data_IF_246493865264
#
_entry.id   IF_246493865264
#
_cell.length_a   1.000
_cell.length_b   1.000
_cell.length_c   1.000
_cell.angle_alpha   90.00
_cell.angle_beta   90.00
_cell.angle_gamma   90.00
#
_symmetry.space_group_name_H-M   'P 1'
#
loop_
_entity.id
_entity.type
_entity.pdbx_description
1 polymer ?
#
# COMPACT_ATOMS: atom_id res chain seq x y z
N UNK A 1 86.16 -44.56 -35.45
CA UNK A 1 85.41 -45.61 -35.27
C UNK A 1 84.34 -45.26 -33.71
N UNK A 2 83.58 -44.67 -34.47
CA UNK A 2 82.39 -43.72 -33.12
C UNK A 2 80.55 -44.70 -33.22
N UNK A 3 81.15 -45.19 -32.31
CA UNK A 3 79.21 -46.48 -32.25
C UNK A 3 78.44 -45.36 -31.00
N UNK A 4 77.83 -45.02 -32.23
CA UNK A 4 75.83 -44.59 -31.49
C UNK A 4 75.63 -44.87 -30.73
N UNK A 5 74.65 -44.56 -29.72
CA UNK A 5 73.61 -45.18 -28.75
C UNK A 5 72.34 -44.98 -28.64
N UNK A 6 71.06 -44.96 -29.52
CA UNK A 6 70.09 -44.43 -29.75
C UNK A 6 69.41 -44.99 -28.07
N UNK A 7 68.99 -44.04 -27.78
CA UNK A 7 67.86 -44.40 -26.54
C UNK A 7 66.32 -43.49 -26.87
N UNK A 8 65.42 -44.85 -26.71
CA UNK A 8 63.86 -44.31 -27.03
C UNK A 8 63.82 -43.53 -25.63
N UNK A 9 63.11 -42.86 -25.31
CA UNK A 9 62.58 -41.96 -24.71
C UNK A 9 61.10 -42.08 -24.85
N UNK A 10 59.96 -42.97 -23.96
CA UNK A 10 58.90 -43.19 -23.63
C UNK A 10 58.36 -41.78 -23.12
N UNK A 11 57.66 -41.06 -23.65
CA UNK A 11 56.31 -39.73 -23.18
C UNK A 11 55.42 -40.54 -23.06
N UNK A 12 55.04 -40.39 -21.80
CA UNK A 12 53.67 -40.67 -21.39
C UNK A 12 52.80 -39.11 -21.38
N UNK A 13 52.08 -38.91 -21.76
CA UNK A 13 51.08 -38.04 -21.96
C UNK A 13 50.19 -38.55 -20.72
N UNK A 14 49.88 -37.48 -19.50
CA UNK A 14 48.74 -37.19 -18.95
C UNK A 14 47.77 -36.72 -19.18
N UNK A 15 46.33 -36.80 -19.86
CA UNK A 15 45.85 -36.48 -20.45
C UNK A 15 44.50 -36.01 -18.82
N UNK A 16 45.09 -34.73 -18.33
CA UNK A 16 44.33 -34.07 -17.24
C UNK A 16 42.48 -33.78 -17.72
N UNK A 17 41.72 -34.43 -17.63
CA UNK A 17 40.43 -34.62 -17.76
C UNK A 17 39.89 -33.36 -17.40
N UNK A 18 40.06 -31.88 -17.68
CA UNK A 18 38.91 -30.92 -17.45
C UNK A 18 37.67 -30.85 -17.22
N UNK A 19 37.09 -31.72 -16.12
CA UNK A 19 35.29 -31.91 -16.40
C UNK A 19 35.02 -29.88 -16.04
N UNK A 20 34.06 -29.50 -17.11
CA UNK A 20 33.51 -28.38 -17.16
C UNK A 20 32.65 -28.75 -15.61
N UNK A 21 32.82 -28.08 -14.39
CA UNK A 21 31.55 -27.75 -13.25
C UNK A 21 30.76 -26.79 -14.21
N UNK A 22 29.69 -27.31 -14.74
CA UNK A 22 28.54 -26.30 -14.89
C UNK A 22 27.63 -26.02 -13.38
N UNK A 23 28.60 -24.78 -12.95
CA UNK A 23 27.89 -24.38 -12.07
C UNK A 23 26.25 -24.09 -12.74
N UNK A 24 25.35 -24.82 -12.08
CA UNK A 24 24.00 -24.05 -11.83
C UNK A 24 23.96 -22.68 -11.82
N UNK A 25 24.08 -21.55 -12.15
CA UNK A 25 23.41 -20.39 -11.87
C UNK A 25 21.91 -20.58 -11.35
N UNK A 26 22.00 -20.56 -9.99
CA UNK A 26 20.68 -20.40 -8.66
C UNK A 26 20.43 -18.80 -9.16
N UNK A 27 19.40 -18.75 -9.95
CA UNK A 27 18.52 -18.00 -10.22
C UNK A 27 18.27 -17.07 -9.16
N UNK A 28 18.54 -15.66 -9.00
CA UNK A 28 18.37 -14.77 -7.42
C UNK A 28 17.24 -14.46 -7.39
N UNK A 29 16.72 -14.93 -6.17
CA UNK A 29 15.24 -15.10 -6.09
C UNK A 29 14.57 -13.64 -6.63
N UNK A 30 13.46 -13.39 -7.00
CA UNK A 30 13.06 -12.45 -7.38
C UNK A 30 12.48 -11.52 -6.15
N UNK A 31 13.11 -10.51 -6.61
CA UNK A 31 12.21 -9.55 -5.57
C UNK A 31 11.05 -9.52 -5.67
N UNK A 32 10.25 -9.81 -4.56
CA UNK A 32 8.96 -8.99 -4.34
C UNK A 32 8.42 -7.60 -4.39
N UNK A 33 7.85 -7.12 -5.69
CA UNK A 33 7.54 -5.27 -6.20
C UNK A 33 5.59 -5.74 -5.68
N UNK A 34 5.35 -4.70 -4.84
CA UNK A 34 4.35 -4.42 -4.61
C UNK A 34 3.61 -2.36 -4.13
N UNK A 35 2.92 -2.62 -5.40
CA UNK A 35 2.22 -1.23 -5.48
C UNK A 35 0.96 -0.98 -3.99
N UNK A 36 1.45 -0.31 -3.19
CA UNK A 36 0.41 -0.46 -2.12
C UNK A 36 -0.49 1.28 -1.92
N UNK A 37 -1.44 1.41 -1.51
CA UNK A 37 -2.26 2.58 -0.88
C UNK A 37 -1.73 3.47 0.13
N UNK A 38 -1.29 4.96 0.07
CA UNK A 38 -0.19 5.33 1.29
C UNK A 38 -0.31 4.78 2.54
N UNK A 39 -2.36 4.73 2.77
CA UNK A 39 -2.49 4.93 4.28
C UNK A 39 -1.89 3.50 4.47
N UNK A 40 -1.40 2.36 3.75
CA UNK A 40 -1.42 0.94 4.64
C UNK A 40 0.45 0.96 4.73
N UNK A 41 1.24 1.93 5.07
CA UNK A 41 2.24 2.15 4.54
C UNK A 41 2.85 1.28 6.13
N UNK A 42 2.25 2.61 7.62
CA UNK A 42 3.01 1.71 8.92
C UNK A 42 2.58 0.24 8.81
N UNK A 43 1.44 -0.51 8.41
CA UNK A 43 0.94 -1.68 8.85
C UNK A 43 1.42 -2.61 7.98
N UNK A 44 1.93 -2.18 6.23
CA UNK A 44 2.58 -2.99 5.49
C UNK A 44 4.04 -3.38 5.56
N UNK A 45 4.68 -2.15 6.03
CA UNK A 45 6.10 -2.65 6.59
C UNK A 45 6.45 -3.08 7.35
N UNK A 46 5.13 -3.64 8.82
CA UNK A 46 5.70 -4.38 10.24
C UNK A 46 5.45 -5.67 9.42
N UNK A 47 4.27 -5.73 8.28
CA UNK A 47 3.92 -7.11 8.01
C UNK A 47 5.26 -7.71 6.96
N UNK A 48 5.66 -6.80 6.46
CA UNK A 48 6.99 -7.15 5.47
C UNK A 48 7.90 -7.36 5.81
N UNK A 49 8.39 -6.71 7.14
CA UNK A 49 9.65 -7.24 8.20
C UNK A 49 9.16 -8.54 8.69
N UNK A 50 8.08 -8.73 9.09
CA UNK A 50 7.55 -9.92 9.38
C UNK A 50 7.79 -11.24 8.71
N UNK A 51 7.17 -11.16 7.70
CA UNK A 51 7.70 -11.95 6.55
C UNK A 51 8.90 -12.47 6.10
N UNK A 52 9.88 -11.58 5.90
CA UNK A 52 11.06 -11.83 6.26
C UNK A 52 11.99 -12.41 7.17
N UNK A 53 11.19 -11.99 8.23
CA UNK A 53 11.93 -12.96 9.59
C UNK A 53 11.24 -14.49 9.83
N UNK A 54 10.19 -14.36 9.35
CA UNK A 54 9.26 -15.61 9.25
C UNK A 54 9.72 -16.59 8.14
N UNK A 55 10.08 -16.42 7.04
CA UNK A 55 10.09 -16.72 5.63
C UNK A 55 11.56 -17.07 5.45
N UNK A 56 12.34 -16.23 6.27
CA UNK A 56 13.92 -16.12 5.40
C UNK A 56 13.88 -15.18 3.71
N UNK A 57 12.79 -14.86 3.11
CA UNK A 57 12.74 -14.70 1.78
C UNK A 57 12.92 -12.82 2.19
N UNK A 58 13.47 -12.56 0.48
CA UNK A 58 13.59 -11.18 0.56
C UNK A 58 12.99 -10.61 0.62
N UNK A 59 12.91 -9.65 1.63
CA UNK A 59 12.21 -8.09 1.94
C UNK A 59 11.17 -7.46 0.49
N UNK A 60 10.13 -7.48 0.43
CA UNK A 60 9.19 -6.70 -0.32
C UNK A 60 9.89 -5.32 -0.57
N UNK A 61 9.56 -4.91 -1.53
CA UNK A 61 10.08 -3.54 -2.66
C UNK A 61 8.28 -3.00 -2.47
N UNK A 62 8.23 -2.31 -1.84
CA UNK A 62 7.15 -1.45 -1.65
C UNK A 62 6.81 0.07 -2.31
N UNK A 63 6.43 0.40 -3.21
CA UNK A 63 6.01 1.78 -3.36
C UNK A 63 4.27 2.23 -3.00
N UNK A 64 4.48 3.42 -2.62
CA UNK A 64 3.34 4.02 -1.56
C UNK A 64 2.80 5.26 -2.17
N UNK A 65 1.49 5.37 -2.58
CA UNK A 65 1.32 6.67 -3.04
C UNK A 65 -0.46 6.34 -3.26
N UNK A 66 -1.47 6.89 -3.95
CA UNK A 66 -2.67 7.42 -3.87
C UNK A 66 -2.94 5.96 -4.75
N UNK A 67 -4.41 5.35 -4.60
CA UNK A 67 -4.57 4.34 -5.36
C UNK A 67 -5.19 4.53 -6.98
N UNK A 68 -5.54 5.64 -7.16
CA UNK A 68 -5.55 5.95 -8.79
C UNK A 68 -3.94 6.13 -9.20
N UNK A 69 -2.85 6.70 -9.04
CA UNK A 69 -1.76 7.08 -9.48
C UNK A 69 -0.76 5.53 -9.89
N UNK A 70 -1.18 4.44 -8.69
CA UNK A 70 -0.56 3.12 -9.00
C UNK A 70 -1.75 2.36 -10.10
N UNK A 71 -2.61 2.85 -9.64
CA UNK A 71 -3.58 1.61 -11.22
C UNK A 71 -3.31 2.18 -12.48
N UNK A 72 -2.51 3.41 -12.30
CA UNK A 72 -2.44 3.87 -13.71
C UNK A 72 -1.25 3.40 -14.43
N UNK A 73 -0.25 3.51 -13.09
CA UNK A 73 1.39 2.95 -13.42
C UNK A 73 1.31 1.76 -13.72
N UNK A 74 0.24 1.10 -13.16
CA UNK A 74 -0.08 -0.70 -13.45
C UNK A 74 -0.24 -0.49 -15.24
N UNK A 75 -1.34 0.10 -15.58
CA UNK A 75 -1.70 0.42 -16.82
C UNK A 75 -0.50 0.82 -17.96
N UNK A 76 0.46 1.51 -17.74
CA UNK A 76 1.77 1.68 -18.45
C UNK A 76 2.29 1.17 -18.46
N UNK A 77 2.32 -0.29 -17.30
CA UNK A 77 3.29 -0.95 -17.77
C UNK A 77 4.48 -1.70 -16.62
N UNK A 78 4.35 -0.40 -15.20
CA UNK A 78 5.07 -0.16 -14.24
C UNK A 78 4.82 -1.78 -13.54
N UNK A 79 6.17 -2.69 -13.45
CA UNK A 79 6.34 -3.25 -13.13
C UNK A 79 5.78 -3.64 -11.62
N UNK A 80 4.78 -4.35 -11.09
CA UNK A 80 4.47 -4.85 -9.77
C UNK A 80 3.55 -6.29 -9.76
N UNK A 81 4.11 -7.02 -8.52
CA UNK A 81 3.51 -8.04 -8.20
C UNK A 81 2.16 -8.50 -7.81
N UNK A 82 1.83 -7.30 -6.79
CA UNK A 82 0.63 -7.03 -5.94
C UNK A 82 0.17 -5.51 -6.35
N UNK A 83 -1.23 -5.03 -6.24
CA UNK A 83 -1.39 -4.16 -5.96
C UNK A 83 -2.72 -4.32 -4.68
N UNK A 84 -2.37 -3.61 -4.13
CA UNK A 84 -3.37 -2.90 -3.21
C UNK A 84 -4.17 -1.23 -2.92
N UNK A 85 -5.22 -1.50 -3.40
CA UNK A 85 -6.07 -0.61 -3.37
C UNK A 85 -6.71 0.17 -1.62
N UNK A 86 -7.03 1.24 -1.71
CA UNK A 86 -8.04 2.15 -1.04
C UNK A 86 -9.26 2.41 -1.29
N UNK A 87 -9.83 1.27 -2.26
CA UNK A 87 -10.86 1.41 -2.76
C UNK A 87 -11.38 0.72 -3.52
N UNK A 88 -12.60 0.59 -3.79
CA UNK A 88 -13.16 -0.46 -4.78
C UNK A 88 -12.75 -0.02 -6.38
N UNK A 89 -13.40 1.23 -6.45
CA UNK A 89 -13.40 2.03 -8.02
C UNK A 89 -11.81 1.39 -8.58
N UNK A 90 -10.68 1.93 -7.80
CA UNK A 90 -9.31 1.84 -8.24
C UNK A 90 -9.47 -0.10 -8.74
N UNK A 91 -9.43 -0.32 -8.12
CA UNK A 91 -9.45 -2.41 -8.57
C UNK A 91 -10.14 -2.26 -9.42
N UNK A 92 -11.35 -1.89 -9.50
CA UNK A 92 -12.46 -2.61 -10.57
C UNK A 92 -12.04 -1.96 -11.62
N UNK A 93 -11.39 -0.61 -11.89
CA UNK A 93 -10.75 -0.17 -12.83
C UNK A 93 -9.41 -1.01 -13.40
N UNK A 94 -8.37 -1.52 -12.40
CA UNK A 94 -7.80 -2.56 -13.06
C UNK A 94 -8.02 -3.49 -13.35
N UNK A 95 -9.22 -4.39 -12.63
CA UNK A 95 -9.51 -5.36 -13.17
C UNK A 95 -10.40 -5.15 -14.75
N UNK A 96 -10.80 -4.22 -15.05
CA UNK A 96 -11.58 -3.77 -16.35
C UNK A 96 -10.40 -3.80 -17.40
N UNK A 97 -9.28 -3.02 -16.73
CA UNK A 97 -8.18 -3.31 -17.91
C UNK A 97 -7.55 -4.52 -17.85
N UNK A 98 -8.12 -5.31 -17.11
CA UNK A 98 -6.74 -6.92 -17.21
C UNK A 98 -5.63 -6.93 -16.42
N UNK A 99 -5.55 -5.84 -15.37
CA UNK A 99 -4.27 -5.66 -15.12
C UNK A 99 -3.93 -6.75 -14.08
N UNK A 100 -4.89 -6.88 -13.09
CA UNK A 100 -4.88 -7.88 -11.93
C UNK A 100 -5.42 -9.83 -12.94
N UNK A 101 -5.24 -10.42 -11.55
CA UNK A 101 -5.57 -12.00 -11.81
C UNK A 101 -6.78 -12.06 -10.71
N UNK A 102 -7.98 -12.34 -11.70
CA UNK A 102 -9.06 -11.70 -10.95
C UNK A 102 -9.64 -12.87 -9.68
N UNK A 103 -8.95 -14.06 -10.45
CA UNK A 103 -9.39 -14.89 -9.07
C UNK A 103 -8.29 -14.90 -7.41
N UNK A 104 -7.05 -13.80 -7.89
CA UNK A 104 -6.22 -13.72 -6.17
C UNK A 104 -7.13 -12.37 -5.80
N UNK A 105 -7.91 -11.95 -6.38
CA UNK A 105 -8.81 -10.35 -5.69
C UNK A 105 -9.61 -11.23 -4.62
N UNK A 106 -8.93 -10.17 -2.92
CA UNK A 106 -10.00 -10.26 -2.16
C UNK A 106 -9.83 -9.04 -1.30
N UNK A 107 -11.07 -8.76 -0.54
CA UNK A 107 -11.08 -7.80 -0.13
C UNK A 107 -10.45 -7.81 1.18
N UNK A 108 -9.25 -6.98 2.04
CA UNK A 108 -8.53 -7.93 3.20
C UNK A 108 -9.12 -6.59 4.32
N UNK A 109 -9.26 -5.60 3.99
CA UNK A 109 -9.20 -4.43 5.26
C UNK A 109 -10.57 -3.92 5.07
N UNK A 110 -11.15 -2.59 5.84
CA UNK A 110 -11.98 -1.59 6.14
C UNK A 110 -11.49 -0.68 6.99
N UNK A 111 -11.88 0.93 6.52
CA UNK A 111 -11.04 2.10 7.34
C UNK A 111 -12.56 2.64 7.73
N UNK A 112 -11.98 3.56 8.41
CA UNK A 112 -13.03 5.15 8.70
C UNK A 112 -12.81 6.21 8.39
N UNK A 113 -13.05 7.53 7.83
CA UNK A 113 -12.70 8.89 7.65
C UNK A 113 -13.04 9.48 9.13
N UNK A 114 -11.97 10.66 9.34
CA UNK A 114 -11.69 11.33 10.05
C UNK A 114 -11.70 12.31 10.09
N UNK A 115 -12.18 13.68 10.27
CA UNK A 115 -11.53 14.84 10.79
C UNK A 115 -10.53 15.21 11.28
N UNK A 116 -9.49 16.01 11.11
CA UNK A 116 -8.44 15.48 12.19
C UNK A 116 -7.88 17.12 12.12
N UNK A 117 -7.21 17.93 13.32
CA UNK A 117 -6.70 18.75 13.34
C UNK A 117 -5.17 18.79 13.95
N UNK A 118 -4.41 20.07 13.94
CA UNK A 118 -3.56 19.65 14.73
C UNK A 118 -3.40 19.50 16.32
N UNK A 119 -2.54 18.78 16.76
CA UNK A 119 -3.02 18.07 18.24
C UNK A 119 -2.90 19.15 19.54
N UNK A 120 -2.29 20.17 19.50
CA UNK A 120 -2.65 21.45 20.17
C UNK A 120 -4.47 22.07 19.95
N UNK A 121 -4.82 22.10 18.33
CA UNK A 121 -5.75 22.57 17.95
C UNK A 121 -7.38 22.32 19.44
N UNK A 122 -7.88 23.39 19.83
CA UNK A 122 -9.05 23.51 20.42
C UNK A 122 -9.87 23.13 19.77
N UNK A 123 -10.28 23.18 18.23
CA UNK A 123 -11.66 22.66 17.30
C UNK A 123 -12.36 21.83 18.19
N UNK A 124 -13.38 21.86 18.59
CA UNK A 124 -14.53 20.94 18.16
C UNK A 124 -15.77 21.13 17.51
N UNK A 125 -15.90 19.89 16.51
CA UNK A 125 -17.01 19.81 15.54
C UNK A 125 -17.77 18.79 15.36
N UNK A 126 -19.12 18.24 15.49
CA UNK A 126 -19.90 17.53 15.57
C UNK A 126 -20.29 17.08 13.61
N UNK A 127 -19.70 16.01 12.98
CA UNK A 127 -20.20 15.75 12.09
C UNK A 127 -21.53 15.37 11.90
N UNK A 128 -22.49 15.88 11.64
CA UNK A 128 -24.21 15.37 11.44
C UNK A 128 -24.79 15.99 10.27
N UNK A 129 -25.84 15.83 9.65
CA UNK A 129 -26.60 16.71 9.13
C UNK A 129 -26.68 18.33 8.86
N UNK A 130 -26.33 19.09 8.19
CA UNK A 130 -25.96 20.52 8.59
C UNK A 130 -24.27 20.77 8.98
N UNK A 131 -23.44 20.12 8.63
CA UNK A 131 -22.23 20.01 9.06
C UNK A 131 -21.54 21.42 8.88
N UNK A 132 -21.08 22.58 9.41
CA UNK A 132 -20.23 23.44 9.07
C UNK A 132 -19.13 23.43 9.63
N UNK A 133 -17.58 23.69 8.64
CA UNK A 133 -16.56 23.38 9.22
C UNK A 133 -15.86 25.12 8.56
N UNK A 134 -16.42 25.58 8.88
CA UNK A 134 -16.32 27.45 7.91
C UNK A 134 -15.62 27.64 9.51
N UNK A 135 -16.37 27.57 10.27
CA UNK A 135 -15.93 28.66 11.51
C UNK A 135 -14.45 27.91 11.84
N UNK A 136 -14.47 26.61 12.16
CA UNK A 136 -13.30 26.46 12.69
C UNK A 136 -11.98 26.39 11.66
N UNK A 137 -12.32 26.54 9.99
CA UNK A 137 -11.38 26.78 8.73
C UNK A 137 -10.84 28.23 9.30
N UNK A 138 -11.77 29.03 9.20
CA UNK A 138 -11.16 30.54 9.30
C UNK A 138 -11.43 31.15 7.86
N UNK A 139 -9.71 31.37 7.98
CA UNK A 139 -9.00 31.34 6.31
C UNK A 139 -8.40 30.01 5.68
N UNK A 140 -8.00 29.80 6.68
CA UNK A 140 -7.15 28.28 6.24
C UNK A 140 -8.09 27.73 5.35
N UNK A 141 -7.17 26.63 4.78
CA UNK A 141 -7.82 25.49 4.13
C UNK A 141 -8.12 24.15 4.31
N UNK A 142 -9.04 23.02 4.25
CA UNK A 142 -9.39 21.98 4.21
C UNK A 142 -8.16 20.96 3.76
N UNK A 143 -7.32 20.13 4.46
CA UNK A 143 -6.72 19.13 3.50
C UNK A 143 -7.21 18.31 3.10
N UNK A 144 -7.42 17.42 2.20
CA UNK A 144 -7.85 16.39 1.83
C UNK A 144 -7.32 15.67 0.43
N UNK A 145 -6.51 14.16 0.15
CA UNK A 145 -6.78 13.95 -0.94
C UNK A 145 -7.38 14.79 -2.15
N UNK A 146 -6.92 14.83 -3.36
CA UNK A 146 -7.73 14.85 -4.85
C UNK A 146 -8.95 14.37 -4.63
N UNK A 147 -10.34 15.05 -4.58
CA UNK A 147 -11.60 15.10 -4.43
C UNK A 147 -11.74 14.18 -5.36
N UNK A 148 -11.63 14.29 -6.40
CA UNK A 148 -12.15 13.57 -8.07
C UNK A 148 -11.30 12.39 -8.35
N UNK A 149 -10.04 11.53 -7.44
CA UNK A 149 -9.30 10.62 -7.80
C UNK A 149 -8.78 9.95 -6.60
N UNK A 150 -8.23 10.74 -5.77
CA UNK A 150 -7.20 10.04 -4.51
C UNK A 150 -8.83 9.35 -3.72
N UNK A 151 -8.72 8.42 -3.35
CA UNK A 151 -9.91 7.42 -2.60
C UNK A 151 -9.96 8.16 -1.06
N UNK A 152 -9.54 8.54 -0.29
CA UNK A 152 -9.64 9.79 1.00
C UNK A 152 -10.58 10.63 0.57
N UNK A 153 -10.11 11.10 -0.79
CA UNK A 153 -10.44 12.76 -0.98
C UNK A 153 -12.39 12.03 -1.40
N UNK A 154 -12.61 10.99 -2.40
CA UNK A 154 -13.45 10.80 -2.69
C UNK A 154 -14.53 10.48 -1.79
N UNK A 155 -14.33 9.44 -0.84
CA UNK A 155 -15.12 9.89 0.24
C UNK A 155 -15.21 10.64 1.52
N UNK A 156 -14.08 11.57 1.73
CA UNK A 156 -14.58 12.59 2.48
C UNK A 156 -15.26 13.91 1.66
N UNK A 157 -14.91 13.42 0.48
CA UNK A 157 -16.26 14.65 -0.46
C UNK A 157 -17.58 13.92 -0.13
N UNK A 158 -18.07 13.01 -0.77
CA UNK A 158 -19.02 11.40 -0.36
C UNK A 158 -19.73 12.28 0.82
N UNK A 159 -19.34 12.46 2.16
CA UNK A 159 -19.35 12.52 3.67
C UNK A 159 -20.10 14.22 3.87
N UNK A 160 -19.31 14.74 2.73
CA UNK A 160 -19.37 16.20 3.21
C UNK A 160 -20.67 16.07 2.21
N UNK A 161 -20.69 16.01 1.04
CA UNK A 161 -22.33 16.17 0.35
C UNK A 161 -23.20 15.78 0.83
N UNK A 162 -23.56 14.14 1.52
CA UNK A 162 -24.47 14.02 2.47
C UNK A 162 -24.42 14.55 3.60
N UNK A 163 -23.69 15.31 4.43
CA UNK A 163 -23.98 15.90 5.59
C UNK A 163 -24.41 17.44 4.99
N UNK A 164 -24.18 17.77 3.79
CA UNK A 164 -24.48 19.58 3.29
C UNK A 164 -23.60 20.08 4.08
N UNK A 165 -22.57 20.08 4.18
CA UNK A 165 -21.15 20.64 4.47
C UNK A 165 -20.25 20.86 3.23
N UNK A 166 -20.80 19.76 1.86
CA UNK A 166 -19.20 20.38 0.95
C UNK A 166 -19.81 21.75 0.53
N UNK A 167 -20.51 22.79 -0.14
CA UNK A 167 -20.38 23.28 -0.19
C UNK A 167 -20.08 24.78 0.16
N UNK A 168 -19.98 24.49 1.41
CA UNK A 168 -19.41 25.74 2.16
C UNK A 168 -18.06 25.61 2.55
N UNK A 169 -17.27 24.60 1.93
CA UNK A 169 -16.07 24.17 1.62
C UNK A 169 -14.92 23.71 0.63
N UNK A 170 -16.10 23.55 -0.43
CA UNK A 170 -15.20 23.17 -1.85
C UNK A 170 -14.20 24.12 -2.22
N UNK A 171 -14.15 25.81 -2.32
CA UNK A 171 -13.69 26.44 -2.50
C UNK A 171 -12.15 26.73 -1.59
N UNK A 172 -12.38 26.39 -0.62
CA UNK A 172 -11.26 25.83 0.56
C UNK A 172 -10.27 24.76 0.52
N UNK A 173 -10.75 23.44 -0.19
CA UNK A 173 -9.93 22.56 -0.42
C UNK A 173 -8.56 23.03 -0.72
N UNK A 174 -7.50 22.01 0.14
CA UNK A 174 -6.11 22.13 -0.02
C UNK A 174 -6.21 20.77 -0.67
N UNK A 175 -6.04 20.17 -2.42
CA UNK A 175 -5.89 19.05 -2.61
C UNK A 175 -4.85 18.67 -3.04
N UNK A 176 -4.49 17.22 -2.05
CA UNK A 176 -2.82 16.30 -1.71
C UNK A 176 -2.63 15.19 -2.72
N UNK A 177 -1.97 15.04 -3.42
CA UNK A 177 -1.78 13.61 -4.18
C UNK A 177 -2.01 12.12 -3.41
N UNK A 178 -1.81 12.29 -2.47
CA UNK A 178 -2.27 11.40 -1.42
C UNK A 178 -2.87 11.40 -0.10
N UNK A 179 -3.33 10.42 0.92
CA UNK A 179 -3.58 10.81 1.82
C UNK A 179 -2.50 10.93 2.89
N UNK A 180 -1.07 10.80 2.74
CA UNK A 180 -0.56 10.73 3.48
C UNK A 180 -0.01 12.31 3.29
N UNK A 181 -0.04 12.79 2.03
CA UNK A 181 0.09 14.37 1.48
C UNK A 181 -0.84 15.52 2.05
N UNK A 182 -1.88 15.05 2.55
CA UNK A 182 -3.02 15.59 3.29
C UNK A 182 -2.91 15.56 4.65
N UNK A 183 -2.64 14.59 5.40
CA UNK A 183 -1.83 14.86 6.67
C UNK A 183 -0.73 15.02 7.48
N UNK A 184 0.15 15.25 6.05
CA UNK A 184 1.23 16.49 6.66
C UNK A 184 1.21 17.37 6.28
N UNK A 185 -0.06 17.97 5.78
CA UNK A 185 -0.48 19.89 6.04
C UNK A 185 -1.02 19.98 7.33
N UNK A 186 -1.75 19.18 7.85
CA UNK A 186 -1.86 19.67 9.05
C UNK A 186 -1.28 18.98 10.05
N UNK A 187 -0.14 18.46 9.90
CA UNK A 187 0.66 17.49 11.16
C UNK A 187 1.61 18.85 10.99
N UNK A 188 1.94 19.38 9.87
CA UNK A 188 3.14 21.05 9.94
C UNK A 188 2.21 22.39 10.10
N UNK A 189 0.74 22.01 10.47
CA UNK A 189 -0.14 23.36 10.73
C UNK A 189 -0.59 24.05 9.44
N UNK A 190 0.10 23.88 8.55
CA UNK A 190 -0.41 24.58 7.21
C UNK A 190 -1.57 24.30 6.22
N UNK A 191 -2.69 23.52 7.18
CA UNK A 191 -4.01 23.92 7.31
C UNK A 191 -4.52 23.41 8.87
N UNK A 192 -5.33 24.14 9.22
CA UNK A 192 -6.23 23.82 10.21
C UNK A 192 -6.99 22.28 10.79
N UNK A 193 -7.60 21.89 9.57
CA UNK A 193 -8.47 20.95 9.45
C UNK A 193 -8.05 20.30 8.05
N UNK A 194 -8.27 18.53 8.63
CA UNK A 194 -8.28 17.69 7.01
C UNK A 194 -9.00 17.01 7.48
N UNK A 195 -9.22 16.08 5.86
CA UNK A 195 -9.82 14.24 6.45
C UNK A 195 -8.58 13.66 5.34
N UNK A 196 -8.87 12.18 6.67
CA UNK A 196 -7.80 11.51 6.33
C UNK A 196 -8.68 10.18 7.19
N UNK A 197 -7.99 9.15 6.67
CA UNK A 197 -8.36 7.64 7.46
C UNK A 197 -7.87 8.03 9.00
N UNK A 198 -9.00 7.45 9.75
CA UNK A 198 -8.38 7.06 11.01
C UNK A 198 -7.39 6.24 11.52
N UNK A 199 -6.79 5.99 10.73
CA UNK A 199 -5.65 4.67 10.96
C UNK A 199 -4.07 5.54 10.29
N UNK A 200 -4.31 6.72 9.61
CA UNK A 200 -3.51 7.66 9.40
C UNK A 200 -3.43 8.94 10.75
N UNK A 201 -4.46 9.09 11.07
CA UNK A 201 -4.21 10.33 12.21
C UNK A 201 -3.62 9.46 13.54
N UNK A 202 -3.73 7.76 13.84
CA UNK A 202 -3.49 7.42 14.41
C UNK A 202 -1.66 7.05 14.30
N UNK A 203 -1.03 7.52 13.08
CA UNK A 203 0.34 7.23 12.79
C UNK A 203 1.02 8.61 12.96
N UNK A 204 1.07 9.56 13.11
CA UNK A 204 1.40 11.08 13.70
C UNK A 204 0.34 11.11 14.96
N UNK A 205 1.42 11.71 15.69
CA UNK A 205 0.84 12.18 17.22
C UNK A 205 0.78 13.53 17.08
N UNK A 206 1.45 14.38 15.89
CA UNK A 206 1.11 15.64 15.63
C UNK A 206 -0.32 16.50 15.51
N UNK A 207 -1.34 15.19 15.17
CA UNK A 207 -2.56 15.57 15.04
C UNK A 207 -3.42 14.64 15.71
N UNK A 208 -5.01 15.38 15.90
CA UNK A 208 -5.89 14.50 16.53
C UNK A 208 -6.94 14.23 15.82
N UNK A 209 -7.55 13.36 16.02
CA UNK A 209 -9.15 12.82 15.41
C UNK A 209 -9.79 13.73 16.34
N UNK A 210 -10.52 15.29 15.49
CA UNK A 210 -11.29 16.28 16.53
C UNK A 210 -12.99 15.51 15.89
N UNK A 211 -13.47 14.41 14.92
CA UNK A 211 -14.39 14.08 14.79
C UNK A 211 -14.47 12.60 13.77
N UNK A 212 -14.74 11.50 13.82
CA UNK A 212 -15.40 10.46 13.05
C UNK A 212 -16.81 10.53 11.86
N UNK A 213 -16.31 10.66 10.70
CA UNK A 213 -17.43 11.10 9.73
C UNK A 213 -18.71 9.84 10.01
N UNK A 214 -20.10 9.84 9.87
CA UNK A 214 -20.87 8.79 10.39
C UNK A 214 -20.74 7.53 9.15
N UNK A 215 -20.94 6.31 9.12
CA UNK A 215 -20.66 5.13 8.31
C UNK A 215 -21.54 5.84 7.29
N UNK A 216 -22.65 5.87 7.12
CA UNK A 216 -23.94 6.04 6.28
C UNK A 216 -23.98 7.40 5.40
N UNK A 217 -22.26 8.35 6.07
CA UNK A 217 -22.18 9.61 5.02
C UNK A 217 -21.19 9.17 3.71
N UNK A 218 -20.66 7.97 3.70
CA UNK A 218 -20.20 7.96 2.77
C UNK A 218 -20.15 6.28 2.11
N UNK A 219 -19.87 5.96 0.74
CA UNK A 219 -19.74 3.91 0.58
C UNK A 219 -18.47 3.69 1.87
N UNK A 220 -18.60 2.39 1.84
CA UNK A 220 -17.54 1.26 2.73
C UNK A 220 -16.52 1.76 2.47
N UNK A 221 -15.60 2.12 2.98
CA UNK A 221 -14.24 2.38 3.10
C UNK A 221 -13.43 0.67 3.25
N UNK A 222 -13.68 0.18 1.83
CA UNK A 222 -12.82 -1.29 1.88
C UNK A 222 -11.48 -1.19 1.03
N UNK A 223 -10.42 -2.30 1.17
CA UNK A 223 -9.14 -2.01 0.46
C UNK A 223 -9.03 -3.99 0.24
N UNK A 224 -9.02 -3.70 -1.17
CA UNK A 224 -9.26 -5.12 -2.23
C UNK A 224 -7.72 -5.13 -2.24
N UNK A 225 -7.33 -6.50 -2.28
CA UNK A 225 -5.94 -6.81 -2.85
C UNK A 225 -5.92 -7.79 -3.93
N UNK A 226 -5.02 -7.96 -4.97
CA UNK A 226 -4.87 -8.61 -5.96
C UNK A 226 -3.55 -8.95 -6.33
N UNK A 227 -3.37 -10.09 -7.29
CA UNK A 227 -1.55 -10.29 -7.85
C UNK A 227 -2.10 -9.83 -8.84
N UNK A 228 -1.16 -9.20 -9.55
CA UNK A 228 -1.27 -8.38 -11.18
C UNK A 228 -0.76 -9.03 -12.21
N UNK A 229 -1.54 -9.26 -13.07
CA UNK A 229 -1.90 -9.99 -14.10
C UNK A 229 -0.33 -10.58 -14.77
N UNK A 230 0.58 -9.45 -15.00
CA UNK A 230 1.90 -9.88 -15.33
C UNK A 230 2.87 -10.29 -14.33
N UNK A 231 2.32 -10.77 -12.89
CA UNK A 231 3.62 -11.26 -12.23
C UNK A 231 4.16 -12.56 -12.50
N UNK A 232 4.98 -12.93 -12.34
CA UNK A 232 5.80 -14.11 -12.48
C UNK A 232 6.58 -14.54 -11.31
N UNK A 233 6.46 -13.56 -10.12
CA UNK A 233 6.74 -14.13 -9.13
C UNK A 233 6.00 -15.32 -7.94
N UNK A 234 7.08 -16.10 -7.97
CA UNK A 234 5.87 -17.20 -7.36
C UNK A 234 6.07 -16.90 -5.61
N UNK A 235 6.59 -15.76 -4.95
CA UNK A 235 6.36 -15.22 -3.72
C UNK A 235 4.92 -14.68 -3.71
N UNK A 236 4.45 -14.35 -4.75
CA UNK A 236 3.14 -12.98 -5.02
C UNK A 236 1.37 -14.20 -4.15
N UNK A 237 1.41 -14.84 -4.54
CA UNK A 237 0.46 -15.79 -3.86
C UNK A 237 0.48 -15.99 -2.42
N UNK A 238 1.84 -16.48 -1.96
CA UNK A 238 2.44 -16.61 -0.54
C UNK A 238 2.72 -15.29 0.36
N UNK A 239 2.62 -14.46 -0.18
CA UNK A 239 2.68 -12.99 0.41
C UNK A 239 1.29 -12.84 0.25
N UNK A 240 -0.08 -12.89 -0.78
CA UNK A 240 -1.40 -12.07 -0.72
C UNK A 240 -1.67 -12.91 0.89
N UNK A 241 -1.40 -15.00 0.47
CA UNK A 241 -1.69 -15.38 1.46
C UNK A 241 -1.25 -15.40 3.31
N UNK A 242 -0.24 -15.23 2.99
CA UNK A 242 0.37 -14.60 4.55
C UNK A 242 -0.40 -13.07 5.03
N UNK A 243 -0.80 -12.03 3.84
CA UNK A 243 -1.51 -11.19 4.66
C UNK A 243 -2.58 -11.22 5.25
N UNK A 244 -3.26 -12.47 5.07
CA UNK A 244 -4.45 -12.98 5.78
C UNK A 244 -4.00 -13.91 6.92
N UNK A 245 -3.08 -14.13 7.37
CA UNK A 245 -2.34 -14.44 8.43
C UNK A 245 -2.80 -13.88 9.81
N UNK A 246 -2.50 -14.72 11.38
CA UNK A 246 -2.50 -13.80 12.40
C UNK A 246 -1.62 -12.78 12.72
N UNK A 247 -0.39 -12.43 12.38
CA UNK A 247 0.83 -11.88 12.28
C UNK A 247 0.24 -10.48 11.82
N UNK A 248 0.10 -10.59 10.48
CA UNK A 248 -0.20 -9.59 9.36
C UNK A 248 -1.66 -8.63 9.94
N UNK A 249 -2.63 -9.72 10.69
CA UNK A 249 -3.60 -8.73 10.95
C UNK A 249 -3.26 -8.41 12.37
N UNK A 250 -2.53 -9.01 13.34
CA UNK A 250 -2.33 -8.06 14.29
C UNK A 250 -1.75 -6.39 13.85
N UNK A 251 -1.05 -6.62 12.90
CA UNK A 251 -0.51 -5.64 12.86
C UNK A 251 -1.06 -4.58 12.03
N UNK A 252 -1.86 -5.19 11.52
CA UNK A 252 -3.33 -4.01 10.56
C UNK A 252 -4.40 -3.55 11.98
N UNK A 253 -5.18 -4.28 12.83
CA UNK A 253 -5.36 -4.11 13.57
C UNK A 253 -4.94 -3.37 14.62
N UNK A 254 -3.67 -3.38 15.10
CA UNK A 254 -3.10 -2.22 16.27
C UNK A 254 -2.74 -1.03 15.17
N UNK A 255 -2.69 -0.84 13.94
CA UNK A 255 -2.77 0.42 13.41
C UNK A 255 -4.39 0.97 13.22
N UNK A 256 -5.32 0.51 13.90
CA UNK A 256 -6.81 0.45 13.65
C UNK A 256 -7.57 0.33 12.25
N UNK A 257 -6.77 -0.78 11.56
CA UNK A 257 -8.10 -1.01 10.20
C UNK A 257 -8.93 -2.31 10.81
N UNK A 258 -10.02 -2.68 10.29
CA UNK A 258 -10.61 -3.55 10.27
C UNK A 258 -10.49 -4.62 9.54
N UNK A 259 -9.92 -6.07 10.16
CA UNK A 259 -9.51 -7.02 8.85
C UNK A 259 -10.84 -8.07 8.76
N UNK A 260 -11.27 -7.71 7.65
CA UNK A 260 -12.54 -8.59 6.88
C UNK A 260 -12.70 -9.80 6.71
N UNK A 261 -10.91 -10.78 6.48
CA UNK A 261 -10.80 -11.92 6.32
C UNK A 261 -10.64 -13.18 7.69
N UNK A 262 -11.10 -14.04 7.67
CA UNK A 262 -10.73 -14.79 8.94
C UNK A 262 -9.40 -15.45 8.23
N UNK A 263 -8.68 -15.81 9.32
CA UNK A 263 -7.29 -16.52 9.56
C UNK A 263 -7.84 -18.11 8.38
N UNK A 264 -7.22 -18.38 7.17
CA UNK A 264 -6.81 -19.67 6.61
C UNK A 264 -7.14 -20.76 7.40
N UNK A 265 -6.70 -20.74 8.63
CA UNK A 265 -6.59 -21.61 9.72
C UNK A 265 -7.70 -21.96 11.11
N UNK A 266 -9.40 -20.97 10.51
CA UNK A 266 -9.64 -20.82 12.00
C UNK A 266 -10.93 -21.87 11.08
N UNK A 267 -10.54 -23.03 11.41
CA UNK A 267 -11.45 -24.20 11.35
C UNK A 267 -11.81 -24.81 12.95
#
# INVERSE_FOLDING_TARGET
MIIRRNVLGLAAAFLLGLSPVIGAAQAQPKELVIFAAASLKNALDETAAAWVKETGKPAPKISYAASNVLAKQLEQGAPADLFLSADLDWMDYAAGKGLIKPDTRITLLANRIALIAPSDSTAKLTLAPGADLSAALGQGKLAMGNVDSVPAGKYGKAALEKLGGWDKVKDKVAQADNVRAALLLVSRGEAPLGIVYTTDAAADPKVKVIATFPEDSHPPILYPVAVTKDSTNSDALGFLTYLRGAGPRAAFEKQGFTVLNKPANAT
#
